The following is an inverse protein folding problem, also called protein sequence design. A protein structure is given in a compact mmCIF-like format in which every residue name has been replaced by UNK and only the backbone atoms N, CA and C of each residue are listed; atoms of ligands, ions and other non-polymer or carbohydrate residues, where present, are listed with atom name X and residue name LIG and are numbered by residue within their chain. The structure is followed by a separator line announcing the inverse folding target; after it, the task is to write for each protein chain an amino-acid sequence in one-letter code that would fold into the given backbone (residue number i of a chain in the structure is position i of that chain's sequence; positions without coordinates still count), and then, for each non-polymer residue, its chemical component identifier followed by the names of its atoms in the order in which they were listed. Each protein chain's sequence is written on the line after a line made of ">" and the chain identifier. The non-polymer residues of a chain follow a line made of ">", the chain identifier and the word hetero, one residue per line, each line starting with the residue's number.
data_IF_875313683924
#
_entry.id   IF_875313683924
#
_cell.length_a   1.000
_cell.length_b   1.000
_cell.length_c   1.000
_cell.angle_alpha   90.00
_cell.angle_beta   90.00
_cell.angle_gamma   90.00
#
_symmetry.space_group_name_H-M   'P 1'
#
loop_
_entity.id
_entity.type
_entity.pdbx_description
1 polymer ?
#
# COMPACT_ATOMS: atom_id res chain seq x y z
N UNK A 1 -5.52 -15.90 13.51
CA UNK A 1 -7.00 -15.17 12.29
C UNK A 1 -8.39 -15.02 13.01
N UNK A 2 -8.63 -16.32 13.59
CA UNK A 2 -10.11 -17.13 13.65
C UNK A 2 -10.61 -16.36 15.26
N UNK A 3 -9.50 -15.90 15.75
CA UNK A 3 -10.33 -15.87 17.38
C UNK A 3 -10.16 -14.20 17.35
N UNK A 4 -10.03 -13.31 16.66
CA UNK A 4 -9.73 -12.34 17.20
C UNK A 4 -11.10 -11.08 16.52
N UNK A 5 -11.79 -11.68 15.49
CA UNK A 5 -12.79 -11.12 15.24
C UNK A 5 -13.66 -11.57 15.53
N UNK A 6 -14.24 -12.60 15.95
CA UNK A 6 -15.16 -13.05 16.56
C UNK A 6 -15.68 -12.31 18.44
N UNK A 7 -14.69 -11.26 18.82
CA UNK A 7 -14.99 -10.82 20.07
C UNK A 7 -14.87 -9.53 19.81
N UNK A 8 -14.56 -8.72 19.23
CA UNK A 8 -14.35 -7.90 18.43
C UNK A 8 -15.45 -6.79 18.40
N UNK A 9 -16.26 -6.11 19.67
CA UNK A 9 -17.25 -4.63 18.95
C UNK A 9 -16.94 -3.70 18.13
N UNK A 10 -15.63 -3.26 17.93
CA UNK A 10 -15.14 -2.23 16.91
C UNK A 10 -14.77 -2.52 16.04
N UNK A 11 -15.63 -3.58 14.81
CA UNK A 11 -15.08 -3.75 13.41
C UNK A 11 -13.92 -3.78 12.92
N UNK A 12 -13.21 -4.39 14.02
CA UNK A 12 -11.57 -5.43 13.41
C UNK A 12 -11.44 -5.77 11.95
N UNK A 13 -10.85 -5.74 11.02
CA UNK A 13 -10.92 -5.69 9.34
C UNK A 13 -9.35 -6.51 10.12
N UNK A 14 -9.89 -8.01 9.95
CA UNK A 14 -8.75 -9.05 9.73
C UNK A 14 -8.51 -9.43 8.09
N UNK A 15 -7.72 -8.19 8.03
CA UNK A 15 -6.65 -9.03 6.42
C UNK A 15 -5.56 -9.17 6.73
N UNK A 16 -5.15 -10.45 6.21
CA UNK A 16 -3.72 -10.85 6.33
C UNK A 16 -3.43 -10.32 4.92
N UNK A 17 -2.54 -9.32 5.45
CA UNK A 17 -1.12 -9.68 4.07
C UNK A 17 -0.18 -10.59 3.66
N UNK A 18 -0.36 -11.09 2.69
CA UNK A 18 0.49 -12.24 2.60
C UNK A 18 1.99 -11.43 1.77
N UNK A 19 3.12 -11.38 2.07
CA UNK A 19 3.81 -11.18 0.57
C UNK A 19 4.79 -12.63 0.91
N UNK A 20 4.24 -12.37 -0.85
CA UNK A 20 5.26 -13.74 -1.34
C UNK A 20 6.63 -12.65 -2.10
N UNK A 21 7.72 -13.68 -1.54
CA UNK A 21 8.60 -13.49 -1.65
C UNK A 21 9.27 -14.01 -2.97
N UNK A 22 9.61 -13.57 -4.22
CA UNK A 22 10.06 -14.07 -5.16
C UNK A 22 9.30 -15.37 -6.07
N UNK A 23 7.88 -15.70 -6.18
CA UNK A 23 7.44 -16.93 -6.87
C UNK A 23 6.79 -16.58 -7.26
N UNK A 24 5.56 -15.41 -7.69
CA UNK A 24 4.82 -15.25 -8.59
C UNK A 24 4.93 -15.38 -10.36
N UNK A 25 6.53 -15.65 -10.83
CA UNK A 25 6.65 -16.04 -12.06
C UNK A 25 6.37 -17.30 -12.94
N UNK A 26 5.77 -18.52 -11.82
CA UNK A 26 5.64 -20.12 -11.92
C UNK A 26 4.82 -20.40 -11.10
N UNK A 27 3.75 -19.37 -11.16
CA UNK A 27 2.25 -19.79 -10.65
C UNK A 27 1.20 -20.60 -11.06
N UNK A 28 1.35 -20.11 -12.22
CA UNK A 28 1.20 -21.23 -13.47
C UNK A 28 1.04 -22.74 -13.10
N UNK A 29 2.41 -23.12 -12.75
CA UNK A 29 2.55 -24.01 -12.72
C UNK A 29 1.75 -25.04 -11.19
N UNK A 30 1.05 -24.40 -10.51
CA UNK A 30 1.26 -25.19 -8.96
C UNK A 30 -0.61 -24.54 -8.60
N UNK A 31 -0.78 -23.43 -9.62
CA UNK A 31 -2.58 -23.97 -9.78
C UNK A 31 -3.30 -24.68 -10.77
N UNK A 32 -4.47 -25.09 -9.65
CA UNK A 32 -5.13 -26.41 -10.08
C UNK A 32 -6.47 -25.62 -9.99
N UNK A 33 -7.41 -26.11 -11.15
CA UNK A 33 -8.67 -25.62 -11.21
C UNK A 33 -9.51 -26.93 -10.63
N UNK A 34 -10.57 -27.08 -9.82
CA UNK A 34 -10.68 -28.19 -8.55
C UNK A 34 -11.81 -28.78 -9.47
N UNK A 35 -11.78 -29.83 -9.74
CA UNK A 35 -12.68 -30.80 -10.55
C UNK A 35 -14.14 -30.73 -10.47
N UNK A 36 -14.81 -31.12 -11.65
CA UNK A 36 -16.75 -31.45 -11.20
C UNK A 36 -16.84 -32.43 -10.45
N UNK A 37 -17.74 -32.20 -9.55
CA UNK A 37 -17.95 -33.31 -8.49
C UNK A 37 -16.74 -32.97 -7.23
N UNK A 38 -16.38 -32.28 -6.68
CA UNK A 38 -15.82 -31.89 -5.34
C UNK A 38 -16.07 -30.97 -4.99
N UNK A 39 -16.21 -30.58 -3.63
CA UNK A 39 -16.42 -28.88 -3.14
C UNK A 39 -15.35 -28.49 -3.83
N UNK A 40 -16.22 -27.24 -3.64
CA UNK A 40 -15.23 -26.00 -5.06
C UNK A 40 -15.03 -26.26 -6.11
N UNK A 41 -15.79 -26.74 -6.93
CA UNK A 41 -15.93 -27.10 -8.53
C UNK A 41 -15.74 -25.35 -9.36
N UNK A 42 -14.44 -25.53 -10.10
CA UNK A 42 -14.41 -24.46 -10.64
C UNK A 42 -13.61 -23.31 -10.47
N UNK A 43 -13.52 -23.61 -9.01
CA UNK A 43 -12.45 -22.77 -8.33
C UNK A 43 -10.97 -23.14 -8.44
N UNK A 44 -10.55 -22.04 -8.33
CA UNK A 44 -8.49 -21.94 -8.96
C UNK A 44 -8.00 -22.50 -7.08
N UNK A 45 -6.94 -23.04 -7.21
CA UNK A 45 -6.07 -23.40 -5.95
C UNK A 45 -4.90 -23.69 -6.37
N UNK A 46 -4.12 -22.92 -5.01
CA UNK A 46 -2.53 -23.20 -5.08
C UNK A 46 -2.31 -24.25 -4.03
N UNK A 47 -1.66 -25.46 -4.46
CA UNK A 47 -1.60 -26.21 -3.71
C UNK A 47 0.01 -26.32 -2.99
N UNK A 48 0.73 -24.88 -3.50
CA UNK A 48 2.42 -24.61 -3.49
C UNK A 48 2.77 -23.53 -3.58
N UNK A 49 3.99 -23.41 -3.68
CA UNK A 49 4.19 -22.05 -3.90
C UNK A 49 5.51 -22.25 -5.16
N UNK A 50 5.55 -21.83 -6.50
CA UNK A 50 6.26 -21.81 -7.21
C UNK A 50 8.04 -21.46 -6.77
N UNK A 51 8.60 -22.17 -8.12
CA UNK A 51 10.34 -22.47 -7.07
C UNK A 51 10.67 -21.04 -7.66
N UNK A 52 10.19 -20.37 -8.24
CA UNK A 52 10.84 -18.77 -8.69
C UNK A 52 9.75 -17.50 -9.07
N UNK A 53 10.73 -16.65 -9.09
CA UNK A 53 9.72 -15.22 -9.21
C UNK A 53 9.98 -14.03 -8.43
N UNK A 54 8.79 -13.30 -8.25
CA UNK A 54 9.32 -11.61 -7.22
C UNK A 54 8.46 -11.68 -6.10
N UNK A 55 8.73 -11.23 -5.25
CA UNK A 55 8.00 -10.73 -4.01
C UNK A 55 6.92 -9.89 -4.89
N UNK A 56 5.41 -10.33 -4.05
CA UNK A 56 4.27 -10.03 -4.28
C UNK A 56 2.96 -10.07 -2.94
N UNK A 57 2.42 -8.72 -3.01
CA UNK A 57 1.41 -9.04 -1.62
C UNK A 57 0.04 -9.25 -2.43
N UNK A 58 -0.89 -10.07 -1.32
CA UNK A 58 -1.80 -10.21 -1.51
C UNK A 58 -2.92 -10.20 -0.47
N UNK A 59 -4.05 -10.19 -0.21
CA UNK A 59 -4.96 -10.13 0.83
C UNK A 59 -5.72 -11.67 0.91
N UNK A 60 -5.48 -11.64 2.49
CA UNK A 60 -6.22 -12.84 2.97
C UNK A 60 -7.50 -12.57 3.60
N UNK A 61 -8.61 -13.22 2.69
CA UNK A 61 -9.86 -12.37 3.36
C UNK A 61 -10.54 -13.48 3.83
N UNK A 62 -10.70 -15.09 4.15
CA UNK A 62 -11.34 -15.60 4.64
C UNK A 62 -10.49 -17.14 4.70
N UNK A 63 -11.45 -17.91 5.22
CA UNK A 63 -10.52 -19.57 4.72
C UNK A 63 -12.42 -20.61 4.40
N UNK A 64 -11.62 -21.75 3.96
CA UNK A 64 -12.63 -22.74 3.87
C UNK A 64 -12.24 -23.89 3.86
N UNK A 65 -12.62 -24.74 5.33
CA UNK A 65 -11.90 -25.75 5.85
C UNK A 65 -12.28 -27.27 4.90
N UNK A 66 -13.00 -26.91 3.99
CA UNK A 66 -13.91 -27.97 3.06
C UNK A 66 -13.06 -28.12 1.90
N UNK A 67 -12.54 -27.00 1.17
CA UNK A 67 -11.41 -27.27 -0.10
C UNK A 67 -10.37 -27.94 0.34
N UNK A 68 -9.80 -28.88 -0.49
CA UNK A 68 -8.91 -29.44 -0.54
C UNK A 68 -8.04 -30.47 -1.81
N UNK A 69 -7.00 -30.61 -1.71
CA UNK A 69 -6.41 -31.02 -2.76
C UNK A 69 -5.85 -32.67 -2.68
N UNK A 70 -5.82 -33.62 -3.53
CA UNK A 70 -5.42 -34.81 -3.27
C UNK A 70 -4.05 -34.66 -3.44
N UNK A 71 -2.82 -34.79 -2.65
CA UNK A 71 -1.52 -34.00 -3.05
C UNK A 71 -0.96 -35.47 -3.15
N UNK A 72 -1.04 -36.02 -2.78
CA UNK A 72 -0.30 -37.94 -3.19
C UNK A 72 -0.77 -38.64 -3.57
N UNK A 73 -1.93 -38.17 -4.30
CA UNK A 73 -2.89 -39.16 -5.52
C UNK A 73 -3.55 -40.40 -5.23
N UNK A 74 -3.80 -40.42 -4.12
CA UNK A 74 -4.36 -41.77 -3.40
C UNK A 74 -5.59 -41.53 -3.86
N UNK A 75 -6.06 -40.77 -4.10
CA UNK A 75 -7.41 -40.77 -4.31
C UNK A 75 -8.69 -40.02 -3.33
N UNK A 76 -7.69 -39.45 -2.54
CA UNK A 76 -8.62 -39.54 -1.16
C UNK A 76 -8.27 -37.55 -0.65
N UNK A 77 -8.70 -36.63 -0.05
CA UNK A 77 -8.38 -36.11 0.45
C UNK A 77 -8.36 -35.95 2.17
N UNK A 78 -7.43 -35.85 2.68
CA UNK A 78 -7.46 -36.35 4.02
C UNK A 78 -6.44 -35.20 4.83
N UNK A 79 -6.15 -34.91 6.26
CA UNK A 79 -5.56 -34.55 6.90
C UNK A 79 -4.74 -35.23 7.92
N UNK A 80 -4.81 -37.02 8.10
CA UNK A 80 -4.83 -37.74 8.81
C UNK A 80 -3.29 -38.40 8.56
N UNK A 81 -2.42 -38.08 7.08
CA UNK A 81 -1.37 -38.98 6.84
C UNK A 81 -0.50 -37.92 7.19
N UNK A 82 1.09 -38.56 7.38
CA UNK A 82 1.92 -38.08 7.24
C UNK A 82 2.82 -37.93 5.72
N UNK A 83 2.30 -36.74 4.86
CA UNK A 83 2.34 -36.79 3.39
C UNK A 83 4.07 -36.42 3.11
N UNK A 84 4.81 -36.29 4.27
CA UNK A 84 6.26 -35.49 4.20
C UNK A 84 7.10 -36.65 5.06
N UNK A 85 6.75 -37.11 5.07
CA UNK A 85 7.60 -38.78 5.91
C UNK A 85 8.73 -37.95 7.22
N UNK A 86 8.22 -37.28 7.84
CA UNK A 86 9.05 -36.08 9.39
C UNK A 86 8.48 -37.48 10.68
N UNK A 87 7.48 -38.09 10.32
CA UNK A 87 7.14 -39.28 11.53
C UNK A 87 5.76 -38.30 12.45
N UNK A 88 5.42 -37.12 12.03
CA UNK A 88 4.06 -36.93 12.48
C UNK A 88 3.21 -36.25 11.39
N UNK A 89 2.05 -36.29 11.68
CA UNK A 89 0.92 -35.50 10.77
C UNK A 89 0.62 -33.85 11.69
N UNK A 90 1.11 -33.19 10.43
CA UNK A 90 1.33 -31.53 11.10
C UNK A 90 0.14 -30.72 10.37
N UNK A 91 0.10 -29.39 10.44
CA UNK A 91 -0.53 -28.71 9.15
C UNK A 91 0.22 -28.74 8.09
N UNK A 92 1.21 -29.18 7.97
CA UNK A 92 2.03 -29.46 6.41
C UNK A 92 1.98 -30.63 5.75
N UNK A 93 1.14 -31.37 6.47
CA UNK A 93 0.49 -32.57 5.85
C UNK A 93 -1.39 -32.64 5.12
N UNK A 94 -1.42 -31.31 5.34
CA UNK A 94 -2.68 -31.41 5.22
C UNK A 94 -3.05 -31.09 3.81
N UNK A 95 -4.15 -31.90 3.19
CA UNK A 95 -4.84 -31.58 1.90
C UNK A 95 -6.04 -31.20 2.19
N UNK A 96 -6.83 -30.76 3.09
CA UNK A 96 -7.90 -30.03 3.26
C UNK A 96 -7.67 -29.37 3.96
N UNK A 97 -8.50 -27.88 3.50
CA UNK A 97 -8.31 -26.36 4.44
C UNK A 97 -7.48 -25.73 3.46
N UNK A 98 -7.94 -24.45 3.37
CA UNK A 98 -7.63 -23.12 2.37
C UNK A 98 -7.75 -21.85 3.04
N UNK A 99 -6.90 -20.76 2.82
CA UNK A 99 -7.22 -19.47 2.84
C UNK A 99 -7.85 -19.05 1.48
N UNK A 100 -8.95 -18.48 1.83
CA UNK A 100 -9.45 -17.32 0.42
C UNK A 100 -8.41 -15.75 0.33
N UNK A 101 -7.84 -16.18 -0.61
CA UNK A 101 -7.05 -15.11 -1.24
C UNK A 101 -7.27 -14.07 -2.05
N UNK A 102 -6.99 -12.69 -2.30
CA UNK A 102 -7.87 -11.73 -3.33
C UNK A 102 -6.19 -10.99 -3.57
N UNK A 103 -6.08 -10.87 -4.79
CA UNK A 103 -5.01 -10.43 -5.34
C UNK A 103 -5.32 -8.76 -6.00
N UNK A 104 -5.12 -8.01 -6.40
CA UNK A 104 -5.10 -6.17 -6.56
C UNK A 104 -5.25 -6.36 -7.88
N UNK A 105 -5.36 -7.60 -9.01
CA UNK A 105 -5.81 -7.39 -10.28
C UNK A 105 -6.36 -7.55 -10.68
N UNK A 106 -7.56 -7.21 -10.06
CA UNK A 106 -9.16 -6.84 -10.36
C UNK A 106 -10.01 -8.10 -10.65
N UNK A 107 -10.76 -8.11 -10.54
CA UNK A 107 -11.79 -9.20 -11.07
C UNK A 107 -11.91 -10.05 -11.96
N UNK A 108 -11.15 -10.34 -12.92
CA UNK A 108 -11.07 -10.69 -13.96
C UNK A 108 -9.61 -11.84 -13.52
N UNK A 109 -8.83 -11.66 -13.04
CA UNK A 109 -8.12 -12.67 -12.63
C UNK A 109 -8.55 -13.72 -12.17
N UNK A 110 -8.05 -14.86 -12.33
CA UNK A 110 -8.89 -16.20 -11.69
C UNK A 110 -10.34 -16.13 -11.91
N UNK A 111 -11.22 -15.21 -12.32
CA UNK A 111 -12.38 -16.22 -12.67
C UNK A 111 -13.01 -15.12 -12.01
N UNK A 112 -13.11 -14.35 -10.60
CA UNK A 112 -13.37 -13.48 -9.70
C UNK A 112 -12.53 -13.03 -8.80
N UNK A 113 -11.47 -12.50 -9.46
CA UNK A 113 -9.84 -12.24 -8.40
C UNK A 113 -10.12 -12.63 -6.87
N UNK A 114 -10.07 -14.22 -7.24
CA UNK A 114 -9.76 -14.75 -6.08
C UNK A 114 -9.25 -15.87 -6.39
N UNK A 115 -8.46 -16.43 -5.36
CA UNK A 115 -7.51 -17.93 -5.87
C UNK A 115 -7.96 -18.64 -4.05
N UNK A 116 -7.73 -20.16 -3.51
CA UNK A 116 -7.31 -20.82 -2.41
C UNK A 116 -6.38 -20.88 -2.43
N UNK A 117 -5.49 -21.23 -1.38
CA UNK A 117 -4.69 -21.25 -1.08
C UNK A 117 -4.52 -22.53 0.19
N UNK A 118 -3.70 -23.50 -0.10
CA UNK A 118 -4.10 -24.61 1.02
C UNK A 118 -3.16 -24.30 2.02
N UNK A 119 -3.88 -24.57 3.30
CA UNK A 119 -2.96 -24.49 4.47
C UNK A 119 -1.42 -24.46 4.69
N UNK A 120 -1.25 -26.27 4.11
CA UNK A 120 0.07 -27.01 3.44
C UNK A 120 0.69 -26.00 2.96
N UNK A 121 0.37 -25.00 2.38
CA UNK A 121 1.35 -24.16 1.06
C UNK A 121 2.18 -23.26 1.75
N UNK A 122 1.12 -22.37 3.21
CA UNK A 122 1.84 -21.93 4.22
C UNK A 122 2.53 -21.71 4.63
N UNK A 123 3.23 -23.21 5.12
CA UNK A 123 4.43 -23.26 6.00
C UNK A 123 4.93 -24.46 5.17
N UNK A 124 5.10 -24.27 3.88
CA UNK A 124 5.92 -25.58 3.10
C UNK A 124 7.56 -24.79 3.38
N UNK A 125 8.50 -25.80 4.07
CA UNK A 125 9.66 -25.55 4.53
C UNK A 125 10.41 -25.07 3.28
N UNK A 126 10.22 -25.47 1.35
CA UNK A 126 11.29 -25.00 0.48
C UNK A 126 10.93 -23.56 0.43
N UNK A 127 10.19 -22.92 1.44
CA UNK A 127 9.85 -21.34 1.54
C UNK A 127 11.27 -20.57 2.25
N UNK A 128 12.18 -20.31 1.77
CA UNK A 128 13.60 -19.90 2.76
C UNK A 128 13.19 -17.95 2.70
N UNK A 129 12.70 -17.57 2.87
CA UNK A 129 12.47 -16.01 2.89
C UNK A 129 11.05 -16.01 3.13
N UNK A 130 10.72 -15.91 4.53
CA UNK A 130 9.71 -15.57 5.35
C UNK A 130 8.25 -15.16 4.96
N UNK A 131 7.12 -16.01 5.26
CA UNK A 131 6.01 -15.00 4.54
C UNK A 131 5.94 -14.35 5.74
N UNK A 132 4.89 -13.32 5.28
CA UNK A 132 4.61 -12.06 6.67
C UNK A 132 3.30 -12.33 6.57
N UNK A 133 2.36 -12.97 7.74
CA UNK A 133 1.10 -12.27 8.10
C UNK A 133 1.15 -11.19 8.59
N UNK A 134 0.74 -9.98 7.77
CA UNK A 134 0.50 -8.63 8.55
C UNK A 134 -1.14 -9.03 8.97
N UNK A 135 -1.08 -8.10 10.12
CA UNK A 135 -2.36 -7.63 10.33
C UNK A 135 -2.69 -6.36 10.30
N UNK A 136 -3.25 -5.56 9.55
CA UNK A 136 -3.98 -4.03 9.86
C UNK A 136 -4.84 -4.21 10.89
N UNK A 137 -4.44 -2.74 12.07
CA UNK A 137 -5.28 -2.42 12.88
C UNK A 137 -5.24 -1.25 12.14
N UNK A 138 -7.33 -0.72 12.00
CA UNK A 138 -7.72 0.46 11.89
C UNK A 138 -7.76 0.81 13.00
N UNK A 139 -7.28 2.51 13.41
CA UNK A 139 -7.58 2.91 14.23
C UNK A 139 -7.91 4.77 13.70
N UNK A 140 -8.80 4.96 14.19
CA UNK A 140 -9.49 6.49 14.19
C UNK A 140 -7.90 7.52 13.72
N UNK A 141 -7.59 8.00 13.10
CA UNK A 141 -6.83 9.05 12.72
C UNK A 141 -7.73 10.09 12.23
N UNK A 142 -7.06 11.50 12.64
CA UNK A 142 -7.46 12.52 12.15
C UNK A 142 -6.26 13.16 12.22
N UNK A 143 -6.09 13.96 10.87
CA UNK A 143 -5.20 14.74 10.43
C UNK A 143 -5.11 16.42 10.96
N UNK A 144 -4.43 16.70 11.72
CA UNK A 144 -4.42 17.90 12.13
C UNK A 144 -4.38 19.29 10.92
N UNK A 145 -3.34 19.13 10.39
CA UNK A 145 -2.47 19.45 9.65
C UNK A 145 -2.40 18.84 7.85
N UNK A 146 -2.84 19.70 7.40
CA UNK A 146 -2.83 18.70 5.87
C UNK A 146 -2.09 19.75 4.91
N UNK A 147 -1.42 19.41 3.69
CA UNK A 147 -1.01 20.79 2.75
C UNK A 147 -1.88 19.94 1.20
N UNK A 148 -2.71 21.09 0.73
CA UNK A 148 -3.62 20.60 -0.10
C UNK A 148 -2.87 21.08 -1.49
N UNK A 149 -2.69 20.22 -2.17
CA UNK A 149 -2.14 20.70 -3.52
C UNK A 149 -2.59 20.14 -4.54
N UNK A 150 -2.88 21.25 -5.94
CA UNK A 150 -3.72 20.53 -7.04
C UNK A 150 -2.61 20.56 -8.37
N UNK A 151 -1.88 20.11 -8.80
CA UNK A 151 -1.03 19.79 -9.78
C UNK A 151 -1.22 18.91 -10.94
N UNK A 152 -0.65 19.06 -11.93
CA UNK A 152 -0.70 17.86 -12.96
C UNK A 152 1.00 17.76 -13.25
N UNK A 153 1.73 16.80 -14.01
CA UNK A 153 2.96 15.81 -14.08
C UNK A 153 2.55 14.70 -15.23
N UNK A 154 3.85 15.52 -16.20
CA UNK A 154 3.53 14.52 -17.59
C UNK A 154 3.78 13.10 -17.49
N UNK A 155 4.84 13.12 -16.49
CA UNK A 155 5.02 11.81 -15.87
C UNK A 155 5.27 11.51 -14.45
N UNK A 156 4.49 10.94 -13.57
CA UNK A 156 4.34 10.47 -12.33
C UNK A 156 5.30 9.87 -11.64
N UNK A 157 6.30 8.90 -12.43
CA UNK A 157 7.59 8.61 -12.13
C UNK A 157 8.45 9.03 -11.97
N UNK A 158 8.62 10.51 -12.42
CA UNK A 158 9.52 11.51 -12.23
C UNK A 158 9.18 12.16 -11.27
N UNK A 159 7.88 12.87 -10.68
CA UNK A 159 7.82 13.41 -9.73
C UNK A 159 8.74 13.64 -8.71
N UNK A 160 9.26 14.66 -8.38
CA UNK A 160 10.15 14.56 -6.82
C UNK A 160 9.12 15.92 -5.82
N UNK A 161 8.22 15.37 -4.80
CA UNK A 161 7.57 16.34 -3.53
C UNK A 161 8.39 15.97 -1.96
N UNK A 162 8.58 17.28 -1.86
CA UNK A 162 9.02 17.42 -0.42
C UNK A 162 8.14 18.18 0.34
N UNK A 163 7.82 18.52 1.76
CA UNK A 163 7.20 18.81 1.96
C UNK A 163 7.96 19.31 3.90
N UNK A 164 7.85 20.22 4.59
CA UNK A 164 9.23 20.61 5.48
C UNK A 164 8.16 21.67 6.37
N UNK A 165 8.41 21.73 7.64
CA UNK A 165 8.20 23.01 8.31
C UNK A 165 9.67 23.26 9.36
N UNK A 166 9.60 25.05 9.76
CA UNK A 166 10.36 25.04 10.59
C UNK A 166 9.31 25.85 11.90
N UNK A 167 10.11 26.07 12.83
CA UNK A 167 9.65 27.00 14.03
C UNK A 167 9.88 28.03 13.99
N UNK A 168 10.83 29.04 12.66
CA UNK A 168 10.54 29.88 12.83
C UNK A 168 9.76 30.74 10.80
N UNK A 169 9.55 32.19 11.25
CA UNK A 169 8.81 32.84 10.17
C UNK A 169 9.93 32.91 9.17
N UNK A 170 11.51 33.36 8.97
CA UNK A 170 12.16 33.46 9.03
C UNK A 170 13.22 32.70 8.26
N UNK A 171 12.76 31.25 8.72
CA UNK A 171 13.75 30.38 7.87
C UNK A 171 13.18 30.49 6.12
N UNK A 172 14.49 29.72 5.86
CA UNK A 172 14.95 29.78 4.38
C UNK A 172 14.78 27.94 4.38
N UNK A 173 14.79 27.34 5.18
CA UNK A 173 15.04 26.17 4.78
C UNK A 173 14.18 25.47 6.26
N UNK A 174 13.81 24.05 5.81
CA UNK A 174 12.66 23.27 6.47
C UNK A 174 13.71 22.79 7.62
N UNK A 175 13.56 22.37 9.38
CA UNK A 175 14.16 22.07 10.40
C UNK A 175 13.70 20.38 10.00
N UNK A 176 12.09 20.35 10.00
CA UNK A 176 11.58 18.86 9.45
C UNK A 176 11.22 18.59 7.70
N UNK A 177 11.12 17.33 7.46
CA UNK A 177 11.02 17.26 5.71
C UNK A 177 9.94 15.82 5.93
N UNK A 178 9.31 16.21 5.13
CA UNK A 178 8.45 14.54 4.35
C UNK A 178 8.42 14.56 3.19
N UNK A 179 9.22 13.24 2.69
CA UNK A 179 9.12 12.63 1.38
C UNK A 179 7.80 11.50 0.79
N UNK A 180 6.87 12.78 0.51
CA UNK A 180 5.55 11.13 0.62
C UNK A 180 5.67 10.28 -0.52
N UNK A 181 5.65 9.14 0.18
CA UNK A 181 6.70 7.99 -1.04
C UNK A 181 5.67 7.70 -2.15
N UNK A 182 4.36 8.02 -2.26
CA UNK A 182 3.57 8.29 -3.35
C UNK A 182 4.06 9.15 -4.68
N UNK A 183 4.79 9.98 -3.90
CA UNK A 183 5.57 11.29 -5.07
C UNK A 183 7.04 11.47 -5.43
N UNK A 184 7.57 10.32 -4.78
CA UNK A 184 8.60 10.15 -5.04
C UNK A 184 9.55 9.22 -5.76
N UNK A 185 9.09 8.89 -6.79
CA UNK A 185 9.12 7.94 -7.75
C UNK A 185 9.48 6.70 -7.41
N UNK A 186 8.83 6.08 -6.71
CA UNK A 186 8.01 4.79 -6.21
C UNK A 186 8.57 4.09 -7.35
N UNK A 187 9.15 3.16 -7.47
CA UNK A 187 9.30 1.98 -8.26
C UNK A 187 8.05 1.05 -8.42
N UNK A 188 7.06 1.18 -8.78
CA UNK A 188 5.82 0.46 -8.81
C UNK A 188 6.05 -0.98 -9.72
N UNK A 189 6.85 -1.73 -8.43
CA UNK A 189 7.05 -3.02 -9.20
C UNK A 189 7.15 -3.03 -10.52
N UNK A 190 8.76 -3.19 -11.22
CA UNK A 190 9.19 -3.69 -12.36
C UNK A 190 8.14 -3.07 -13.41
N UNK A 191 8.26 -1.75 -13.33
CA UNK A 191 7.66 -1.56 -14.82
C UNK A 191 8.30 -0.23 -15.18
N UNK A 192 9.43 -0.91 -14.99
CA UNK A 192 10.87 -0.09 -16.23
C UNK A 192 10.66 -0.06 -17.81
N UNK A 193 8.94 -0.55 -18.05
CA UNK A 193 8.57 -0.32 -19.68
C UNK A 193 7.07 0.19 -19.72
N UNK A 194 7.03 1.21 -18.62
CA UNK A 194 5.53 1.26 -18.59
C UNK A 194 4.79 2.45 -19.56
N UNK A 195 6.15 3.43 -20.04
CA UNK A 195 6.58 4.54 -20.94
C UNK A 195 5.95 5.49 -19.79
N UNK A 196 5.89 6.88 -20.22
CA UNK A 196 5.72 7.76 -19.74
C UNK A 196 4.21 7.88 -19.06
N UNK A 197 3.85 8.12 -17.94
CA UNK A 197 2.08 7.92 -17.60
C UNK A 197 1.96 9.43 -16.92
N UNK A 198 0.91 9.81 -17.34
CA UNK A 198 0.75 11.24 -16.30
C UNK A 198 0.14 10.98 -15.07
N UNK A 199 0.08 12.13 -14.60
CA UNK A 199 -0.27 12.41 -12.95
C UNK A 199 -1.16 11.63 -12.65
N UNK A 200 -2.63 12.11 -13.71
CA UNK A 200 -3.93 11.57 -13.13
C UNK A 200 -4.20 10.10 -13.84
N UNK A 201 -3.06 9.81 -14.66
CA UNK A 201 -3.49 8.35 -14.88
C UNK A 201 -3.13 7.95 -17.03
N UNK A 202 -2.97 6.73 -17.03
CA UNK A 202 -3.02 7.08 -18.64
C UNK A 202 -4.34 7.06 -19.21
N UNK A 203 -3.52 8.15 -20.40
CA UNK A 203 -4.35 9.24 -21.22
C UNK A 203 -5.41 10.22 -20.74
N UNK A 204 -4.85 10.92 -19.58
CA UNK A 204 -5.43 12.04 -18.47
C UNK A 204 -4.32 12.61 -18.26
N UNK A 205 -4.56 14.26 -19.11
CA UNK A 205 -3.59 15.41 -18.93
C UNK A 205 -3.89 16.37 -17.69
N UNK A 206 -5.10 15.83 -17.35
CA UNK A 206 -5.95 16.89 -16.11
C UNK A 206 -4.82 16.98 -14.93
N UNK A 207 -4.95 18.11 -13.90
CA UNK A 207 -4.94 18.24 -12.63
C UNK A 207 -5.51 17.22 -11.63
N UNK A 208 -4.83 16.39 -10.94
CA UNK A 208 -5.38 15.77 -9.50
C UNK A 208 -5.24 16.84 -8.30
N UNK A 209 -5.78 16.74 -7.07
CA UNK A 209 -5.91 17.24 -6.39
C UNK A 209 -5.62 16.34 -5.06
N UNK A 210 -4.75 16.55 -3.89
CA UNK A 210 -4.53 15.57 -2.82
C UNK A 210 -3.83 16.85 -1.91
N UNK A 211 -4.08 16.14 -0.46
CA UNK A 211 -3.86 16.29 0.61
C UNK A 211 -3.12 15.51 1.30
N UNK A 212 -2.01 15.81 2.04
CA UNK A 212 -1.26 15.18 2.70
C UNK A 212 -1.04 15.66 4.00
N UNK A 213 -0.79 14.89 4.68
CA UNK A 213 -0.92 14.83 6.26
C UNK A 213 0.75 15.27 6.62
N UNK A 214 0.93 16.82 7.35
CA UNK A 214 2.15 16.86 7.90
C UNK A 214 2.33 17.07 9.25
N UNK A 215 0.83 16.39 10.01
CA UNK A 215 0.67 16.57 11.33
C UNK A 215 1.83 16.18 12.26
N UNK A 216 2.53 15.13 12.15
CA UNK A 216 3.34 15.17 12.70
C UNK A 216 4.42 15.72 12.48
N UNK A 217 4.97 16.22 11.65
CA UNK A 217 5.83 17.13 11.51
C UNK A 217 5.71 18.94 12.52
N UNK A 218 4.23 18.88 12.30
CA UNK A 218 3.78 20.22 12.93
C UNK A 218 3.90 19.85 14.64
N UNK A 219 3.85 18.32 14.97
CA UNK A 219 4.23 18.19 16.42
C UNK A 219 5.34 18.29 17.01
N UNK A 220 6.52 17.98 15.84
CA UNK A 220 7.73 17.75 16.33
C UNK A 220 8.06 19.02 16.10
N UNK A 221 7.70 20.26 15.75
CA UNK A 221 7.98 21.47 16.27
C UNK A 221 7.57 22.11 17.45
N UNK A 222 6.29 21.64 17.89
CA UNK A 222 5.64 21.90 18.72
C UNK A 222 6.50 21.60 20.15
N UNK A 223 7.08 20.20 19.63
CA UNK A 223 7.98 19.81 21.36
C UNK A 223 8.79 20.39 20.69
N UNK A 224 9.56 20.77 19.93
CA UNK A 224 11.27 21.37 20.02
C UNK A 224 10.90 22.37 20.54
N UNK A 225 10.08 23.52 20.32
CA UNK A 225 10.07 25.08 20.69
C UNK A 225 8.96 25.61 21.28
N UNK A 226 7.70 24.87 21.76
CA UNK A 226 7.09 25.23 22.70
C UNK A 226 5.94 25.98 22.06
N UNK A 227 6.09 26.57 20.31
CA UNK A 227 4.97 27.16 19.93
C UNK A 227 4.65 26.51 18.78
N UNK A 228 3.32 27.00 18.33
CA UNK A 228 2.62 26.72 16.87
C UNK A 228 2.67 27.36 16.09
N UNK A 229 4.02 28.65 16.08
CA UNK A 229 4.28 28.85 14.59
C UNK A 229 5.07 28.63 13.82
N UNK A 230 5.24 28.87 12.52
CA UNK A 230 6.39 28.49 12.13
C UNK A 230 6.21 29.01 10.47
N UNK A 231 7.04 27.85 9.80
CA UNK A 231 7.01 27.86 8.42
C UNK A 231 6.93 26.70 7.93
N UNK A 232 5.66 26.75 7.03
CA UNK A 232 5.84 25.59 6.28
C UNK A 232 6.67 25.91 4.56
N UNK A 233 7.36 24.30 4.67
CA UNK A 233 8.20 24.38 2.92
C UNK A 233 7.32 22.97 2.30
N UNK A 234 7.39 23.94 0.74
CA UNK A 234 6.71 22.68 -0.39
C UNK A 234 7.78 22.56 -1.75
N UNK A 235 8.55 21.82 -2.01
CA UNK A 235 9.22 21.70 -3.21
C UNK A 235 8.54 21.18 -3.97
N UNK A 236 8.40 21.19 -5.39
CA UNK A 236 7.82 20.13 -6.50
C UNK A 236 9.37 20.55 -7.55
N UNK A 237 9.98 19.26 -7.86
CA UNK A 237 10.66 18.83 -8.88
C UNK A 237 10.16 17.62 -9.76
N UNK A 238 11.32 17.43 -11.24
CA UNK A 238 11.35 15.86 -11.52
C UNK A 238 12.45 15.74 -11.10
N UNK A 239 12.78 14.20 -12.01
CA UNK A 239 13.89 13.66 -11.48
C UNK A 239 14.80 14.05 -12.79
N UNK A 240 16.44 14.35 -12.36
CA UNK A 240 17.30 14.78 -12.90
C UNK A 240 17.33 14.31 -14.49
N UNK A 241 17.40 14.82 -15.51
CA UNK A 241 17.75 14.11 -16.83
C UNK A 241 16.73 14.28 -17.10
N UNK A 242 15.32 14.55 -17.12
CA UNK A 242 14.28 13.55 -17.63
C UNK A 242 13.91 14.99 -18.04
N UNK A 243 12.44 14.70 -19.43
CA UNK A 243 12.04 15.80 -19.87
C UNK A 243 10.62 15.85 -19.32
N UNK A 244 10.39 15.53 -18.09
CA UNK A 244 9.04 15.73 -17.41
C UNK A 244 8.83 17.06 -16.79
N UNK A 245 7.71 17.73 -17.05
CA UNK A 245 7.26 18.72 -16.32
C UNK A 245 6.08 18.59 -16.00
N UNK A 246 5.65 20.05 -15.17
CA UNK A 246 4.77 19.61 -13.88
C UNK A 246 4.10 20.97 -14.05
N UNK A 247 2.66 20.98 -13.61
CA UNK A 247 2.19 22.69 -13.18
C UNK A 247 1.75 22.56 -11.73
N UNK A 248 1.98 23.29 -10.91
CA UNK A 248 1.24 23.45 -9.40
C UNK A 248 0.35 24.41 -10.27
N UNK A 249 -1.33 24.14 -9.47
CA UNK A 249 -2.40 25.14 -9.40
C UNK A 249 -2.90 25.57 -8.73
N UNK A 250 -2.71 24.86 -7.43
CA UNK A 250 -3.30 24.91 -6.20
C UNK A 250 -2.54 24.62 -5.30
N UNK A 251 -1.93 25.47 -4.02
CA UNK A 251 -1.51 25.26 -2.88
C UNK A 251 -1.83 25.66 -1.59
N UNK A 252 -2.26 25.39 -0.48
CA UNK A 252 -2.57 25.77 0.80
C UNK A 252 -2.28 24.53 1.98
N UNK A 253 -2.21 25.34 2.98
CA UNK A 253 -2.07 24.55 4.10
C UNK A 253 -3.53 24.83 4.68
N UNK A 254 -4.10 23.28 5.12
CA UNK A 254 -5.55 23.12 5.71
C UNK A 254 -5.41 22.52 7.32
N UNK A 255 -6.33 23.22 8.57
CA UNK A 255 -6.01 22.78 9.68
C UNK A 255 -7.54 22.32 10.36
N UNK A 256 -7.54 21.45 10.92
CA UNK A 256 -8.17 20.15 11.46
C UNK A 256 -8.77 20.38 13.24
N UNK A 257 -9.62 20.74 13.73
CA UNK A 257 -9.91 20.46 15.33
C UNK A 257 -9.34 18.72 15.34
N UNK A 258 -9.75 18.36 16.92
CA UNK A 258 -9.56 16.78 16.93
C UNK A 258 -10.63 15.99 16.81
N UNK A 259 -11.82 16.70 16.45
CA UNK A 259 -13.10 16.22 15.66
C UNK A 259 -12.84 15.74 14.14
N UNK A 260 -11.78 16.67 13.75
CA UNK A 260 -11.70 16.56 12.23
C UNK A 260 -12.64 17.48 11.09
N UNK A 261 -13.15 18.57 11.96
CA UNK A 261 -13.68 19.70 11.54
C UNK A 261 -12.68 20.76 10.81
N UNK A 262 -13.31 21.32 9.73
CA UNK A 262 -12.08 21.98 9.33
C UNK A 262 -11.92 23.24 9.80
N UNK A 263 -10.86 24.01 9.88
CA UNK A 263 -10.72 25.09 10.72
C UNK A 263 -10.25 26.44 10.23
N UNK A 264 -9.51 25.96 8.73
CA UNK A 264 -9.37 27.31 8.10
C UNK A 264 -8.23 26.68 6.64
N UNK A 265 -8.05 27.66 6.03
CA UNK A 265 -7.11 27.58 4.95
C UNK A 265 -6.10 28.58 4.71
N UNK A 266 -4.91 28.42 4.71
CA UNK A 266 -3.92 29.07 4.56
C UNK A 266 -3.36 28.91 2.89
N UNK A 267 -3.82 30.07 1.80
CA UNK A 267 -2.79 29.70 0.49
C UNK A 267 -1.47 30.00 0.17
N UNK A 268 -0.44 29.27 0.00
CA UNK A 268 0.58 29.60 -0.45
C UNK A 268 0.66 29.82 -1.93
N UNK A 269 1.09 31.18 -2.05
CA UNK A 269 1.41 31.92 -3.41
C UNK A 269 2.19 31.39 -4.28
N UNK A 270 1.59 31.17 -5.37
CA UNK A 270 2.13 30.52 -6.53
C UNK A 270 2.36 31.77 -7.76
N UNK A 271 3.54 32.56 -7.40
CA UNK A 271 4.00 33.40 -8.74
C UNK A 271 4.32 32.64 -10.20
N UNK A 272 4.89 31.60 -10.52
CA UNK A 272 4.53 30.98 -11.47
C UNK A 272 4.86 29.30 -11.07
N UNK A 273 3.24 28.43 -11.73
CA UNK A 273 3.31 27.52 -11.01
C UNK A 273 4.39 26.04 -11.68
N UNK A 274 4.60 26.47 -12.93
CA UNK A 274 5.77 25.45 -13.61
C UNK A 274 6.67 24.82 -12.77
N UNK A 275 7.36 23.37 -12.74
CA UNK A 275 8.42 22.98 -12.29
C UNK A 275 8.65 21.42 -13.04
N UNK A 276 9.97 21.41 -13.19
CA UNK A 276 10.58 20.04 -14.08
C UNK A 276 12.00 20.30 -13.18
N UNK A 277 13.57 19.64 -13.78
CA UNK A 277 14.48 19.45 -13.01
C UNK A 277 14.80 21.01 -12.16
N UNK A 278 14.41 22.17 -12.56
CA UNK A 278 14.49 22.94 -11.44
C UNK A 278 12.80 23.02 -10.65
N UNK A 279 13.34 22.83 -9.20
CA UNK A 279 12.36 23.22 -8.67
C UNK A 279 11.90 24.30 -8.08
N UNK A 280 10.13 23.59 -7.90
CA UNK A 280 9.31 24.97 -7.69
C UNK A 280 9.12 25.22 -6.04
N UNK A 281 9.90 26.17 -5.48
CA UNK A 281 9.56 26.19 -3.78
C UNK A 281 8.73 27.19 -3.39
N UNK A 282 7.91 26.73 -2.31
CA UNK A 282 7.36 27.77 -2.17
C UNK A 282 7.00 27.56 -0.25
N UNK A 283 6.79 28.71 0.05
CA UNK A 283 6.63 28.96 2.15
C UNK A 283 5.47 29.43 2.25
N UNK A 284 4.92 29.41 3.31
CA UNK A 284 3.83 30.10 4.24
C UNK A 284 3.31 29.76 5.64
N UNK A 285 3.54 31.08 5.69
CA UNK A 285 3.05 31.07 7.69
C UNK A 285 2.15 29.73 8.16
N UNK A 286 3.11 29.08 9.35
CA UNK A 286 2.31 27.86 9.94
C UNK A 286 1.23 28.82 11.14
N UNK A 287 0.36 29.51 10.94
CA UNK A 287 -0.53 30.53 12.02
C UNK A 287 -1.29 29.14 12.56
N UNK A 288 -1.04 28.72 13.84
CA UNK A 288 -2.98 28.14 14.07
C UNK A 288 -3.61 29.41 14.99
N UNK A 289 -4.39 29.90 14.54
CA UNK A 289 -5.54 30.76 15.05
C UNK A 289 -6.62 29.73 15.29
N UNK A 290 -7.16 29.69 16.94
CA UNK A 290 -7.76 28.88 16.84
C UNK A 290 -7.63 28.12 18.45
N UNK A 291 -7.39 28.65 19.31
CA UNK A 291 -7.97 28.26 20.78
C UNK A 291 -9.19 28.25 21.35
#
# INVERSE_FOLDING_TARGET
>A
LYDRNRDSKDGEVCGGIFALDGRMGELKKVTFTIPEGQYGAGKDLWTRWGPSGYGHGITCVGYDDQIGYDVNGDGKITNDLDLNGDGRVTLADWEKGAYIVVNSWGPKWSGDGKIYLLYSAMIDPTWKRGNYLGRAEVKRYIPRHTVRVKMSCSDRTNLRMRLGVSGTDTATSPEHELAPEAFNGWPLFGRANAGHVPLAGPGEEGPIEVGIDISELVEKLISNHGKKQGKVFVRLATKEESSTTGVLHECALRSYDEQGQFLGESRLEVANGSFGEDALELSGSLNQEGS
#
